data_IF_691428717654
#
_entry.id   IF_691428717654
#
_cell.length_a   1.000
_cell.length_b   1.000
_cell.length_c   1.000
_cell.angle_alpha   90.00
_cell.angle_beta   90.00
_cell.angle_gamma   90.00
#
_symmetry.space_group_name_H-M   'P 1'
#
loop_
_entity.id
_entity.type
_entity.pdbx_description
1 polymer ?
#
# COMPACT_ATOMS: atom_id res chain seq x y z
N UNK A 1 -8.70 0.91 -13.70
CA UNK A 1 -7.66 1.42 -12.89
C UNK A 1 -7.64 2.03 -11.44
N UNK A 2 -7.98 3.22 -11.33
CA UNK A 2 -8.38 3.92 -10.42
C UNK A 2 -9.48 3.23 -9.30
N UNK A 3 -10.52 2.42 -9.99
CA UNK A 3 -11.53 1.72 -9.27
C UNK A 3 -10.82 0.86 -8.35
N UNK A 4 -9.73 0.14 -9.12
CA UNK A 4 -8.94 -0.87 -8.28
C UNK A 4 -8.20 -0.31 -6.80
N UNK A 5 -7.22 0.89 -7.32
CA UNK A 5 -6.56 1.53 -6.27
C UNK A 5 -7.76 1.83 -5.39
N UNK A 6 -8.47 2.06 -5.55
CA UNK A 6 -10.17 2.49 -4.39
C UNK A 6 -10.32 1.81 -3.62
N UNK A 7 -10.27 0.22 -4.08
CA UNK A 7 -11.56 -0.42 -3.37
C UNK A 7 -10.69 -1.84 -3.28
N UNK A 8 -9.02 -2.00 -3.54
CA UNK A 8 -8.55 -2.96 -3.10
C UNK A 8 -7.58 -2.97 -1.93
N UNK A 9 -7.77 -4.11 -1.01
CA UNK A 9 -6.87 -4.52 0.05
C UNK A 9 -7.67 -4.38 1.22
N UNK A 10 -8.48 -4.42 1.47
CA UNK A 10 -9.25 -4.20 2.75
C UNK A 10 -9.77 -5.47 3.37
N UNK A 11 -10.43 -5.13 4.69
CA UNK A 11 -10.76 -5.92 4.95
C UNK A 11 -12.13 -7.33 4.38
N UNK A 12 -12.78 -6.38 3.46
CA UNK A 12 -13.63 -7.31 2.71
C UNK A 12 -13.26 -7.86 1.39
N UNK A 13 -11.47 -7.66 0.95
CA UNK A 13 -11.46 -7.62 -0.27
C UNK A 13 -10.20 -8.40 0.37
N UNK A 14 -9.12 -9.01 1.20
CA UNK A 14 -8.75 -9.81 1.54
C UNK A 14 -8.46 -10.68 2.80
N UNK A 15 -8.28 -12.17 2.61
CA UNK A 15 -7.84 -13.11 3.69
C UNK A 15 -7.57 -11.99 4.84
N UNK A 16 -7.86 -12.54 6.23
CA UNK A 16 -7.40 -11.91 7.56
C UNK A 16 -6.96 -10.45 7.20
N UNK A 17 -7.30 -9.46 6.98
CA UNK A 17 -7.61 -8.22 6.42
C UNK A 17 -5.61 -8.07 6.29
N UNK A 18 -5.40 -8.32 5.40
CA UNK A 18 -3.52 -8.27 5.43
C UNK A 18 -2.97 -6.62 5.50
N UNK A 19 -3.98 -5.80 4.13
CA UNK A 19 -3.12 -4.80 3.95
C UNK A 19 -4.15 -3.52 3.36
N UNK A 20 -4.12 -2.56 3.35
CA UNK A 20 -5.07 -1.51 2.88
C UNK A 20 -4.25 -0.29 1.46
N UNK A 21 -4.76 0.03 0.24
CA UNK A 21 -4.28 0.70 -0.24
C UNK A 21 -5.53 1.66 -0.13
N UNK A 22 -4.44 2.58 -0.05
CA UNK A 22 -4.88 4.91 -0.05
C UNK A 22 -4.55 4.97 -1.64
N UNK A 23 -5.57 5.42 -1.94
CA UNK A 23 -5.13 6.65 -3.30
C UNK A 23 -5.00 7.54 -2.99
N UNK A 24 -3.86 8.37 -4.06
CA UNK A 24 -4.43 9.77 -3.46
C UNK A 24 -5.12 10.77 -3.51
N UNK A 25 -5.55 10.75 -4.41
CA UNK A 25 -7.18 11.23 -5.08
C UNK A 25 -8.14 10.36 -3.96
N UNK A 26 -9.05 11.18 -3.48
CA UNK A 26 -10.02 10.84 -1.99
C UNK A 26 -11.24 10.23 -3.42
N UNK A 27 -11.90 8.95 -2.73
CA UNK A 27 -13.15 8.75 -3.28
C UNK A 27 -14.36 9.45 -2.96
N UNK A 28 -14.92 9.69 -3.53
CA UNK A 28 -16.41 10.71 -2.84
C UNK A 28 -16.61 10.67 -1.69
N UNK A 29 -17.14 9.45 -0.85
CA UNK A 29 -17.16 8.91 0.58
C UNK A 29 -16.65 9.80 1.04
N UNK A 30 -15.22 9.57 1.07
CA UNK A 30 -14.07 10.45 1.57
C UNK A 30 -13.89 11.57 1.73
N UNK A 31 -15.07 12.56 1.37
CA UNK A 31 -14.87 13.69 1.09
C UNK A 31 -15.81 13.90 2.37
N UNK A 32 -15.06 14.48 3.84
CA UNK A 32 -15.61 15.00 4.92
C UNK A 32 -15.75 13.97 5.59
N UNK A 33 -14.90 12.09 5.19
CA UNK A 33 -15.22 11.08 6.10
C UNK A 33 -13.64 10.60 5.89
N UNK A 34 -13.46 9.83 7.23
CA UNK A 34 -12.32 9.03 7.03
C UNK A 34 -12.44 7.86 6.55
N UNK A 35 -11.07 7.60 5.66
CA UNK A 35 -10.87 6.10 5.03
C UNK A 35 -11.77 4.99 5.50
N UNK A 36 -11.39 5.08 7.21
CA UNK A 36 -11.81 3.75 8.13
C UNK A 36 -13.32 4.03 7.75
N UNK A 37 -13.82 5.23 7.57
CA UNK A 37 -15.90 5.06 8.11
C UNK A 37 -16.14 4.24 7.12
N UNK A 38 -18.00 3.89 7.93
CA UNK A 38 -18.65 2.80 7.12
C UNK A 38 -19.05 3.88 6.15
N UNK A 39 -19.63 4.87 5.57
CA UNK A 39 -19.58 5.52 4.38
C UNK A 39 -18.79 5.16 3.00
N UNK A 40 -17.31 5.09 3.43
CA UNK A 40 -16.19 5.28 2.83
C UNK A 40 -15.98 3.68 2.49
N UNK A 41 -16.53 2.48 3.72
CA UNK A 41 -16.83 1.09 3.27
C UNK A 41 -17.42 0.55 2.42
N UNK A 42 -18.80 1.02 2.28
CA UNK A 42 -20.04 0.94 1.45
C UNK A 42 -19.60 1.47 0.14
N UNK A 43 -19.01 2.70 0.24
CA UNK A 43 -18.78 2.49 -1.75
C UNK A 43 -17.41 2.02 -2.52
N UNK A 44 -16.54 1.56 -1.16
CA UNK A 44 -15.68 0.26 -2.11
C UNK A 44 -16.29 -0.60 -1.77
N UNK A 45 -17.10 -1.37 -1.27
CA UNK A 45 -17.96 -2.10 -1.67
C UNK A 45 -19.02 -2.42 -2.68
N UNK A 46 -19.48 -1.29 -3.05
CA UNK A 46 -20.03 -0.99 -4.34
C UNK A 46 -18.91 -0.95 -5.47
N UNK A 47 -17.97 0.10 -5.76
CA UNK A 47 -17.14 -0.55 -6.53
C UNK A 47 -16.07 -1.73 -6.70
N UNK A 48 -16.15 -2.86 -5.70
CA UNK A 48 -15.85 -4.46 -5.97
C UNK A 48 -17.58 -4.77 -6.73
N UNK A 49 -18.43 -4.47 -6.07
CA UNK A 49 -19.78 -5.25 -6.75
C UNK A 49 -20.07 -4.94 -7.84
N UNK A 50 -19.86 -3.85 -8.45
CA UNK A 50 -20.81 -3.21 -9.59
C UNK A 50 -19.37 -2.63 -10.44
N UNK A 51 -18.36 -2.29 -10.60
CA UNK A 51 -17.35 -2.00 -11.32
C UNK A 51 -16.56 -2.79 -11.74
N UNK A 52 -15.86 -3.63 -10.40
CA UNK A 52 -14.41 -4.37 -10.51
C UNK A 52 -14.98 -5.17 -11.40
N UNK A 53 -14.59 -6.38 -12.44
CA UNK A 53 -14.19 -7.47 -13.08
C UNK A 53 -16.10 -7.39 -13.51
N UNK A 54 -16.32 -6.54 -14.21
CA UNK A 54 -17.25 -6.65 -14.94
C UNK A 54 -16.71 -6.16 -16.13
N UNK A 55 -17.64 -6.05 -17.55
CA UNK A 55 -17.08 -5.50 -18.46
C UNK A 55 -17.93 -3.89 -18.74
N UNK A 56 -17.61 -3.56 -19.65
CA UNK A 56 -18.01 -1.94 -20.13
C UNK A 56 -19.68 -2.43 -20.03
N UNK A 57 -19.81 -3.22 -20.55
CA UNK A 57 -21.36 -3.57 -20.78
C UNK A 57 -22.08 -3.51 -19.87
N UNK A 58 -21.47 -4.40 -19.31
CA UNK A 58 -22.10 -4.81 -18.02
C UNK A 58 -22.24 -3.51 -16.55
N UNK A 59 -21.34 -3.13 -16.99
CA UNK A 59 -20.95 -1.34 -16.16
C UNK A 59 -21.99 -0.46 -16.69
N UNK A 60 -22.29 -0.01 -17.88
CA UNK A 60 -22.95 0.82 -18.56
C UNK A 60 -24.60 0.14 -18.42
N UNK A 61 -24.88 -1.30 -18.04
CA UNK A 61 -26.58 -1.82 -18.16
C UNK A 61 -26.67 -1.39 -16.42
N UNK A 62 -25.51 -1.88 -15.70
CA UNK A 62 -25.57 -1.71 -14.61
C UNK A 62 -25.96 -0.08 -14.21
N UNK A 63 -25.73 0.96 -14.67
CA UNK A 63 -25.87 2.23 -14.47
C UNK A 63 -27.16 2.71 -14.57
N UNK A 64 -28.41 2.37 -13.97
CA UNK A 64 -29.96 2.94 -14.52
C UNK A 64 -29.93 4.37 -14.28
N UNK A 65 -29.31 5.08 -13.47
CA UNK A 65 -29.42 6.54 -13.00
C UNK A 65 -28.39 7.36 -13.45
N UNK A 66 -27.48 6.33 -13.53
CA UNK A 66 -26.02 7.25 -14.18
C UNK A 66 -24.91 7.48 -13.23
N UNK A 67 -25.58 7.03 -11.86
CA UNK A 67 -24.20 7.47 -10.56
C UNK A 67 -23.51 6.25 -10.74
N UNK A 68 -23.34 5.39 -11.38
CA UNK A 68 -21.89 4.44 -11.65
C UNK A 68 -21.25 5.03 -12.44
N UNK A 69 -21.34 4.92 -13.32
CA UNK A 69 -20.97 6.51 -14.43
C UNK A 69 -20.34 7.77 -13.92
N UNK A 70 -20.87 8.54 -12.83
CA UNK A 70 -20.49 9.61 -11.76
C UNK A 70 -19.64 9.00 -11.25
N UNK A 71 -19.64 8.01 -10.35
CA UNK A 71 -18.82 7.99 -9.58
C UNK A 71 -17.16 7.12 -10.19
N UNK A 72 -17.56 6.27 -11.32
CA UNK A 72 -16.40 6.02 -12.20
C UNK A 72 -15.71 7.26 -12.46
N UNK A 73 -15.77 8.49 -12.96
CA UNK A 73 -15.17 9.51 -13.44
C UNK A 73 -14.76 10.51 -12.59
N UNK A 74 -15.34 9.96 -10.50
CA UNK A 74 -14.50 11.11 -9.56
C UNK A 74 -13.30 9.97 -9.28
N UNK A 75 -13.25 8.96 -9.58
CA UNK A 75 -12.06 8.15 -9.23
C UNK A 75 -10.41 8.27 -9.84
N UNK A 76 -9.75 8.99 -9.18
CA UNK A 76 -8.27 8.41 -9.04
C UNK A 76 -7.45 10.01 -9.89
N UNK A 77 -7.09 10.09 -10.58
CA UNK A 77 -6.12 11.06 -11.22
C UNK A 77 -7.07 11.89 -12.34
N UNK A 78 -6.84 12.79 -12.40
CA UNK A 78 -7.13 14.56 -13.03
C UNK A 78 -6.73 13.63 -14.78
N UNK A 79 -5.57 13.41 -14.73
CA UNK A 79 -5.10 13.43 -16.33
C UNK A 79 -3.70 12.03 -16.48
N UNK A 80 -4.97 11.00 -15.94
CA UNK A 80 -4.12 9.64 -15.77
C UNK A 80 -2.36 9.17 -14.79
N UNK A 81 -2.62 9.84 -14.13
CA UNK A 81 -1.28 9.53 -12.89
C UNK A 81 -1.68 9.05 -11.83
N UNK A 82 -1.95 7.81 -11.49
CA UNK A 82 -2.32 7.45 -10.17
C UNK A 82 -1.96 7.33 -9.23
N UNK A 83 -1.51 8.07 -7.86
CA UNK A 83 -0.43 7.80 -6.96
C UNK A 83 -1.53 6.96 -6.10
N UNK A 84 -0.74 5.90 -5.18
CA UNK A 84 -1.63 5.17 -4.13
C UNK A 84 -0.64 4.74 -3.07
N UNK A 85 -0.84 4.31 -1.92
CA UNK A 85 0.09 4.17 -0.84
C UNK A 85 -0.26 2.98 -0.44
N UNK A 86 0.77 2.03 0.60
CA UNK A 86 0.32 0.94 1.25
C UNK A 86 0.19 0.73 2.12
N UNK A 87 -0.34 0.35 3.47
CA UNK A 87 -0.16 -0.07 4.57
C UNK A 87 -0.79 -1.63 5.10
N UNK A 88 -0.23 -2.07 6.13
CA UNK A 88 -0.33 -3.78 6.49
C UNK A 88 -0.68 -3.58 7.83
N UNK A 89 -1.36 -4.62 7.90
CA UNK A 89 -1.79 -4.93 9.27
C UNK A 89 -1.00 -6.00 10.25
N UNK A 90 -0.83 -6.31 11.77
CA UNK A 90 -0.27 -7.40 12.23
C UNK A 90 -0.65 -8.46 11.91
N UNK A 91 -0.34 -9.63 12.46
CA UNK A 91 -0.89 -10.68 13.02
C UNK A 91 -2.14 -10.46 14.02
N UNK A 92 -2.40 -9.62 14.49
CA UNK A 92 -3.63 -9.42 15.65
C UNK A 92 -4.77 -8.28 14.86
N UNK A 93 -4.65 -8.37 13.72
CA UNK A 93 -5.30 -7.27 12.94
C UNK A 93 -5.12 -5.37 13.27
N UNK A 94 -3.85 -5.17 14.03
CA UNK A 94 -3.68 -3.78 14.20
C UNK A 94 -2.83 -3.40 13.13
N UNK A 95 -2.92 -2.46 12.59
CA UNK A 95 -2.88 -1.45 11.29
C UNK A 95 -1.39 -0.82 11.59
N UNK A 96 -0.13 -1.40 10.86
CA UNK A 96 1.17 -0.59 11.18
C UNK A 96 0.68 0.81 11.11
N UNK A 97 1.86 1.58 12.03
CA UNK A 97 1.91 3.12 12.40
C UNK A 97 3.24 3.44 12.23
N UNK A 98 3.87 2.82 12.18
CA UNK A 98 5.38 2.91 11.65
C UNK A 98 6.05 3.25 9.71
N UNK A 99 6.03 4.49 10.00
CA UNK A 99 6.26 5.22 8.67
C UNK A 99 7.24 4.65 7.89
N UNK A 100 8.72 4.06 8.35
CA UNK A 100 9.49 3.31 8.01
C UNK A 100 9.03 2.26 7.17
N UNK A 101 8.30 1.38 8.35
CA UNK A 101 7.69 0.20 7.78
C UNK A 101 6.37 0.08 6.44
N UNK A 102 5.85 0.83 6.76
CA UNK A 102 4.94 1.36 4.98
C UNK A 102 6.24 1.42 4.14
N UNK A 103 6.93 2.57 4.14
CA UNK A 103 7.96 2.65 3.44
C UNK A 103 8.74 1.43 2.82
N UNK A 104 8.81 0.67 3.43
CA UNK A 104 10.15 -0.56 3.16
C UNK A 104 9.00 -1.60 2.61
N UNK A 105 7.50 -1.75 2.92
CA UNK A 105 6.76 -2.15 2.52
C UNK A 105 6.69 -1.83 0.90
N UNK A 106 6.49 -0.69 0.52
CA UNK A 106 5.80 -0.37 -0.61
C UNK A 106 7.42 -0.20 -1.98
N UNK A 107 8.45 -0.13 -1.19
CA UNK A 107 9.77 -0.36 -1.89
C UNK A 107 9.82 -1.75 -2.38
N UNK A 108 9.71 -2.87 -1.25
CA UNK A 108 9.75 -4.20 -2.11
C UNK A 108 8.62 -4.54 -2.82
N UNK A 109 7.63 -3.70 -2.73
CA UNK A 109 6.53 -4.35 -3.50
C UNK A 109 6.91 -3.43 -4.35
N UNK A 110 7.37 -1.98 -5.08
CA UNK A 110 7.66 -1.55 -6.51
C UNK A 110 8.91 -2.53 -6.54
N UNK A 111 9.72 -2.58 -6.20
CA UNK A 111 10.72 -3.51 -6.72
C UNK A 111 10.34 -4.75 -7.43
N UNK A 112 9.42 -5.24 -6.77
CA UNK A 112 9.02 -6.81 -7.32
C UNK A 112 8.30 -6.29 -8.99
N UNK A 113 7.68 -4.89 -9.11
CA UNK A 113 6.90 -4.00 -10.25
C UNK A 113 7.92 -3.80 -10.84
N UNK A 114 9.33 -3.37 -10.74
CA UNK A 114 9.99 -2.41 -11.74
C UNK A 114 11.40 -3.56 -12.25
N UNK A 115 11.99 -2.80 -13.28
CA UNK A 115 13.38 -3.31 -13.47
C UNK A 115 14.36 -2.23 -12.85
N UNK A 116 14.78 -2.47 -11.82
CA UNK A 116 15.92 -1.51 -11.13
C UNK A 116 17.33 -2.16 -11.65
N UNK A 117 17.85 -3.34 -11.78
CA UNK A 117 19.18 -3.40 -11.89
C UNK A 117 19.39 -4.21 -13.86
N UNK A 118 20.37 -4.11 -13.92
CA UNK A 118 20.48 -5.38 -14.83
C UNK A 118 20.17 -6.83 -14.89
N UNK A 119 20.53 -7.16 -13.83
CA UNK A 119 20.22 -8.50 -13.51
C UNK A 119 18.74 -8.67 -13.40
N UNK A 120 17.71 -7.93 -13.81
CA UNK A 120 15.96 -8.06 -13.60
C UNK A 120 15.44 -8.91 -14.73
N UNK A 121 15.32 -9.66 -14.80
CA UNK A 121 14.37 -10.51 -16.07
C UNK A 121 12.82 -9.42 -15.96
N UNK A 122 13.08 -8.28 -17.39
CA UNK A 122 11.71 -7.66 -17.55
C UNK A 122 10.44 -8.13 -18.14
N UNK A 123 10.77 -9.74 -18.76
CA UNK A 123 9.79 -10.24 -19.35
C UNK A 123 8.81 -11.27 -18.13
N UNK A 124 9.20 -11.03 -16.69
CA UNK A 124 8.87 -11.90 -16.00
C UNK A 124 7.65 -10.77 -15.19
N UNK A 125 7.90 -9.74 -15.43
CA UNK A 125 7.54 -8.53 -14.35
C UNK A 125 5.70 -8.69 -14.85
N UNK A 126 4.64 -8.66 -14.40
CA UNK A 126 3.09 -8.87 -15.04
C UNK A 126 2.64 -7.04 -14.98
N UNK A 127 3.20 -6.12 -13.84
CA UNK A 127 2.60 -5.44 -13.83
C UNK A 127 3.88 -4.48 -13.95
N UNK A 128 3.75 -3.24 -14.33
CA UNK A 128 5.03 -2.22 -14.10
C UNK A 128 4.95 -1.06 -13.62
N UNK A 129 5.08 -0.58 -12.17
CA UNK A 129 4.71 0.51 -11.48
C UNK A 129 6.34 0.96 -11.28
N UNK A 130 5.94 2.60 -10.88
CA UNK A 130 6.88 3.57 -10.52
C UNK A 130 6.88 3.85 -9.52
N UNK A 131 7.68 4.76 -8.48
CA UNK A 131 7.31 5.25 -7.34
C UNK A 131 8.24 6.40 -7.40
N UNK A 132 7.56 7.36 -6.34
CA UNK A 132 8.26 8.68 -5.81
C UNK A 132 8.31 8.90 -4.29
N UNK A 133 9.10 9.70 -3.85
CA UNK A 133 8.96 10.19 -2.24
C UNK A 133 8.18 11.69 -2.19
N UNK A 134 7.31 11.81 -1.19
CA UNK A 134 6.46 12.87 -0.74
C UNK A 134 7.66 13.44 0.10
N UNK A 135 8.19 14.28 -0.09
CA UNK A 135 9.45 15.18 0.72
C UNK A 135 8.01 16.26 1.85
N UNK A 136 8.56 16.35 2.96
CA UNK A 136 8.00 17.30 3.23
C UNK A 136 7.97 18.95 2.94
N UNK A 137 9.19 19.45 2.58
CA UNK A 137 9.37 20.47 2.02
C UNK A 137 9.23 20.65 0.71
N UNK A 138 8.45 19.67 -0.32
CA UNK A 138 7.56 19.57 -1.49
C UNK A 138 6.25 19.75 -1.48
N UNK A 139 5.57 18.49 -0.68
CA UNK A 139 4.63 18.41 0.02
C UNK A 139 3.42 19.01 1.27
N UNK A 140 3.87 19.48 2.09
CA UNK A 140 3.73 19.69 3.66
C UNK A 140 2.89 19.18 3.64
N UNK A 141 1.07 19.32 4.04
CA UNK A 141 -0.33 19.12 4.11
C UNK A 141 -0.44 17.93 3.83
N UNK A 142 -0.06 18.10 2.48
CA UNK A 142 -0.78 17.13 1.33
C UNK A 142 0.05 15.54 2.00
N UNK A 143 1.05 15.59 1.83
CA UNK A 143 2.17 14.06 2.65
C UNK A 143 1.58 14.17 3.77
N UNK A 144 1.42 14.58 4.76
CA UNK A 144 0.92 14.73 6.07
C UNK A 144 -0.19 14.05 6.20
N UNK A 145 -1.73 14.56 5.09
CA UNK A 145 -3.08 14.11 5.74
C UNK A 145 -3.05 12.94 4.64
N UNK A 146 -2.13 12.42 3.78
CA UNK A 146 -1.82 11.24 2.97
C UNK A 146 -1.33 9.85 4.02
N UNK A 147 -0.68 10.44 4.81
CA UNK A 147 -0.47 9.66 5.83
C UNK A 147 -1.42 9.02 6.99
N UNK A 148 -1.96 10.41 7.27
CA UNK A 148 -2.79 10.44 8.49
C UNK A 148 -4.08 9.61 7.68
N UNK A 149 -4.77 8.79 6.39
CA UNK A 149 -5.47 8.22 5.64
C UNK A 149 -4.98 6.78 5.52
N UNK A 150 -3.37 6.88 5.60
CA UNK A 150 -2.95 5.10 5.49
C UNK A 150 -2.17 4.95 7.03
N UNK A 151 -2.84 5.74 8.26
CA UNK A 151 -3.24 5.19 9.35
C UNK A 151 -2.01 5.36 9.79
N UNK A 152 -1.17 6.43 9.74
CA UNK A 152 0.45 6.61 9.85
C UNK A 152 0.30 8.06 10.81
N UNK A 153 1.00 8.04 11.67
CA UNK A 153 0.87 9.53 12.16
C UNK A 153 1.98 10.69 10.78
N UNK A 154 1.13 11.67 11.23
CA UNK A 154 1.46 13.04 10.45
C UNK A 154 2.80 13.29 11.17
N UNK A 155 3.65 13.17 10.30
CA UNK A 155 4.88 14.04 10.68
C UNK A 155 6.33 14.24 9.39
N UNK A 156 6.84 15.05 9.72
CA UNK A 156 7.89 15.58 8.58
C UNK A 156 8.88 14.83 8.31
N UNK A 157 8.69 13.52 7.30
CA UNK A 157 9.40 12.62 6.99
C UNK A 157 9.09 12.28 5.53
N UNK A 158 9.74 11.83 4.71
CA UNK A 158 9.75 11.51 3.05
C UNK A 158 8.18 10.40 3.27
N UNK A 159 7.06 10.19 2.66
CA UNK A 159 6.52 9.24 2.29
C UNK A 159 6.83 8.60 0.87
N UNK A 160 7.06 7.30 0.96
CA UNK A 160 7.32 6.55 -0.33
C UNK A 160 5.85 6.46 -0.80
N UNK A 161 5.59 7.00 -2.23
CA UNK A 161 4.27 6.47 -2.69
C UNK A 161 4.27 5.65 -4.02
N UNK A 162 3.00 4.86 -4.72
CA UNK A 162 3.53 3.84 -5.86
C UNK A 162 2.30 5.11 -6.95
N UNK A 163 3.07 4.86 -8.35
CA UNK A 163 2.73 5.45 -9.41
C UNK A 163 2.30 4.70 -10.35
N UNK A 164 0.98 4.57 -10.94
CA UNK A 164 0.46 4.04 -12.07
C UNK A 164 0.22 5.09 -13.16
N UNK A 165 0.70 5.54 -14.00
CA UNK A 165 0.83 6.33 -15.33
C UNK A 165 0.05 4.99 -16.61
N UNK A 166 -1.05 5.37 -16.73
CA UNK A 166 -1.90 4.56 -17.86
C UNK A 166 -2.36 5.47 -19.11
N UNK A 167 -1.17 4.69 -20.13
CA UNK A 167 -1.02 5.48 -21.51
C UNK A 167 -2.03 4.59 -22.18
N UNK A 168 -1.82 3.50 -21.73
CA UNK A 168 -2.57 2.35 -22.91
C UNK A 168 -3.82 2.61 -22.84
N UNK A 169 -4.30 2.82 -24.47
CA UNK A 169 -5.89 2.90 -24.70
C UNK A 169 -6.32 1.23 -24.98
N UNK A 170 -5.45 0.70 -24.93
CA UNK A 170 -6.13 -0.88 -25.33
C UNK A 170 -6.99 -1.20 -24.41
N UNK A 171 -7.75 -1.85 -24.88
CA UNK A 171 -9.35 -1.87 -24.06
C UNK A 171 -8.91 -2.65 -22.75
N UNK A 172 -9.69 -2.32 -21.72
CA UNK A 172 -9.95 -2.87 -20.16
C UNK A 172 -10.75 -4.03 -20.65
N UNK A 173 -11.12 -4.84 -21.31
CA UNK A 173 -11.95 -6.07 -22.06
C UNK A 173 -10.99 -7.05 -21.60
N UNK A 174 -11.49 -8.20 -21.80
CA UNK A 174 -11.41 -9.59 -21.46
C UNK A 174 -10.42 -9.81 -19.95
N UNK A 175 -10.80 -8.98 -19.28
CA UNK A 175 -10.25 -9.17 -17.72
C UNK A 175 -8.77 -9.08 -17.43
N UNK A 176 -8.43 -8.84 -18.50
CA UNK A 176 -6.67 -8.46 -18.60
C UNK A 176 -6.55 -7.48 -16.64
N UNK A 177 -7.01 -6.44 -17.19
CA UNK A 177 -6.84 -5.78 -15.61
C UNK A 177 -7.14 -6.28 -14.03
N UNK A 178 -7.92 -7.43 -14.19
CA UNK A 178 -8.12 -8.18 -13.14
C UNK A 178 -6.90 -9.07 -13.15
N UNK A 179 -6.71 -9.59 -14.46
CA UNK A 179 -5.28 -10.64 -14.46
C UNK A 179 -4.36 -9.79 -13.13
N UNK A 180 -3.92 -9.02 -13.77
CA UNK A 180 -2.88 -7.72 -13.28
C UNK A 180 -3.01 -7.10 -11.80
N UNK A 181 -4.46 -7.37 -11.36
CA UNK A 181 -4.91 -7.22 -9.96
C UNK A 181 -4.60 -8.08 -9.13
N UNK A 182 -4.49 -9.22 -9.16
CA UNK A 182 -4.76 -10.36 -8.79
C UNK A 182 -2.99 -10.70 -8.39
N UNK A 183 -2.47 -10.78 -9.46
CA UNK A 183 -0.79 -10.83 -9.17
C UNK A 183 -0.05 -9.36 -8.12
N UNK A 184 -0.64 -8.40 -8.32
CA UNK A 184 -0.90 -7.32 -7.55
C UNK A 184 -1.40 -7.74 -6.24
N UNK A 185 -2.33 -8.21 -6.29
CA UNK A 185 -2.53 -9.15 -4.81
C UNK A 185 -1.96 -9.63 -4.17
N UNK A 186 -0.85 -10.32 -4.66
CA UNK A 186 -0.59 -11.78 -4.57
C UNK A 186 0.73 -11.26 -4.04
N UNK A 187 1.40 -10.18 -4.64
CA UNK A 187 3.00 -10.10 -4.57
C UNK A 187 2.78 -8.96 -3.21
N UNK A 188 1.91 -8.04 -3.20
CA UNK A 188 1.40 -7.29 -2.00
C UNK A 188 0.92 -7.88 -0.78
N UNK A 189 0.67 -9.56 -0.89
CA UNK A 189 0.40 -9.95 0.41
C UNK A 189 1.57 -10.62 0.74
N UNK A 190 2.52 -11.63 -0.33
CA UNK A 190 3.79 -12.11 -0.07
C UNK A 190 4.48 -11.17 0.82
N UNK A 191 4.78 -9.37 0.37
CA UNK A 191 5.46 -8.75 1.24
C UNK A 191 4.66 -8.38 2.45
N UNK A 192 3.65 -8.33 2.70
CA UNK A 192 2.95 -8.10 4.15
C UNK A 192 3.51 -9.29 5.27
N UNK A 193 3.89 -10.71 4.78
CA UNK A 193 4.50 -11.63 5.11
C UNK A 193 5.84 -11.43 5.54
N UNK A 194 6.38 -11.00 4.82
CA UNK A 194 8.02 -10.34 5.25
C UNK A 194 7.72 -9.51 6.09
N UNK A 195 7.04 -8.36 6.37
CA UNK A 195 6.85 -7.03 6.80
C UNK A 195 6.25 -7.72 8.69
N UNK A 196 5.42 -8.77 8.60
CA UNK A 196 4.89 -9.39 9.69
C UNK A 196 5.65 -9.78 10.44
N UNK A 197 6.71 -10.80 9.89
CA UNK A 197 7.72 -11.51 10.57
C UNK A 197 9.36 -11.02 10.72
N UNK A 198 9.91 -10.05 9.88
CA UNK A 198 10.29 -8.54 10.46
C UNK A 198 9.67 -8.03 11.37
N UNK A 199 8.64 -7.36 11.94
CA UNK A 199 7.85 -7.13 12.94
C UNK A 199 7.30 -7.97 14.13
N UNK A 200 7.74 -9.01 13.94
CA UNK A 200 7.09 -10.22 15.10
C UNK A 200 7.89 -9.75 16.62
N UNK A 201 6.90 -9.45 17.07
CA UNK A 201 7.65 -9.19 18.26
C UNK A 201 7.19 -10.39 19.49
N UNK A 202 8.36 -10.69 20.12
CA UNK A 202 8.48 -12.05 20.56
C UNK A 202 10.00 -12.59 21.59
N UNK A 203 10.24 -13.67 21.63
CA UNK A 203 11.47 -13.62 22.29
C UNK A 203 13.12 -14.18 21.31
N UNK A 204 13.52 -12.98 21.27
CA UNK A 204 14.48 -13.73 20.09
C UNK A 204 16.09 -13.56 20.20
N UNK A 205 17.00 -14.01 19.97
CA UNK A 205 18.45 -14.22 20.10
C UNK A 205 19.25 -12.89 20.50
N UNK A 206 19.41 -12.71 21.33
CA UNK A 206 19.93 -11.28 21.83
C UNK A 206 21.86 -11.76 21.75
N UNK A 207 22.29 -10.87 20.89
CA UNK A 207 24.06 -11.01 20.56
C UNK A 207 24.66 -9.43 21.40
N UNK A 208 25.78 -9.59 22.15
CA UNK A 208 26.47 -8.46 22.77
C UNK A 208 27.29 -8.80 22.69
N UNK A 209 28.13 -7.69 22.55
CA UNK A 209 29.77 -7.95 22.69
C UNK A 209 30.17 -7.11 23.89
N UNK A 210 30.84 -8.34 24.31
CA UNK A 210 31.74 -8.10 25.84
C UNK A 210 32.79 -6.83 26.25
N UNK A 211 32.70 -6.23 26.86
CA UNK A 211 34.00 -5.50 27.10
C UNK A 211 34.17 -5.06 28.78
N UNK A 212 35.26 -4.89 28.47
CA UNK A 212 36.07 -4.24 30.34
C UNK A 212 36.96 -5.49 30.74
N UNK A 213 37.93 -5.36 31.60
CA UNK A 213 38.71 -6.32 32.29
C UNK A 213 38.26 -6.33 33.75
N UNK A 214 38.39 -5.26 34.54
CA UNK A 214 38.19 -5.53 36.10
C UNK A 214 36.99 -5.57 36.24
N UNK A 215 36.09 -4.43 35.33
CA UNK A 215 33.95 -4.46 35.29
C UNK A 215 33.92 -4.58 33.96
N UNK A 216 33.12 -5.55 33.87
CA UNK A 216 32.69 -6.67 33.07
C UNK A 216 31.05 -5.79 32.12
N UNK A 217 31.01 -5.31 30.72
CA UNK A 217 29.83 -4.63 30.21
C UNK A 217 29.47 -5.52 29.47
N UNK A 218 28.22 -5.62 28.69
CA UNK A 218 27.35 -5.96 27.54
C UNK A 218 27.24 -5.21 26.76
N UNK A 219 27.91 -4.75 26.06
CA UNK A 219 27.26 -3.77 24.79
C UNK A 219 26.31 -5.25 23.65
N UNK A 220 25.17 -4.78 23.78
CA UNK A 220 23.78 -4.83 22.63
C UNK A 220 24.58 -5.08 21.27
N UNK A 221 24.72 -5.35 20.66
CA UNK A 221 24.16 -5.70 19.11
C UNK A 221 22.91 -5.52 18.08
N UNK A 222 22.63 -4.08 18.11
CA UNK A 222 21.36 -3.84 17.59
C UNK A 222 21.35 -4.19 16.08
N UNK A 223 19.92 -4.43 15.49
CA UNK A 223 19.62 -4.49 13.66
C UNK A 223 18.39 -4.03 13.78
N UNK A 224 18.61 -3.53 12.34
CA UNK A 224 17.39 -2.21 11.67
C UNK A 224 16.62 -3.47 10.84
N UNK A 225 16.96 -4.46 11.11
CA UNK A 225 16.34 -5.32 9.75
C UNK A 225 15.36 -6.54 11.14
N UNK A 226 15.23 -6.32 12.12
CA UNK A 226 14.24 -7.07 13.19
C UNK A 226 13.94 -5.94 13.87
N UNK A 227 12.65 -5.88 14.25
CA UNK A 227 12.07 -5.09 15.12
C UNK A 227 12.30 -5.10 16.69
N UNK A 228 12.56 -6.62 16.89
CA UNK A 228 13.29 -6.88 18.59
C UNK A 228 14.56 -6.35 18.47
N UNK A 229 15.18 -5.82 17.81
CA UNK A 229 16.99 -5.61 17.66
C UNK A 229 16.94 -4.19 17.48
N UNK A 230 15.63 -3.14 17.42
CA UNK A 230 16.12 -2.00 17.31
C UNK A 230 16.57 -0.91 18.94
N UNK A 231 16.85 -1.89 19.49
CA UNK A 231 17.61 -0.78 20.84
C UNK A 231 18.54 -1.03 21.34
N UNK A 232 19.63 0.15 21.82
CA UNK A 232 20.41 0.38 22.06
C UNK A 232 20.56 0.11 23.98
N UNK A 233 21.44 -0.72 24.25
CA UNK A 233 21.64 -0.96 25.64
C UNK A 233 23.13 -1.90 25.90
N UNK A 234 23.83 -0.67 26.73
CA UNK A 234 24.51 -1.33 27.47
C UNK A 234 24.87 -1.79 28.91
#
# INVERSE_FOLDING_TARGET
LSAYWAAIGDENDTPERMFICVPLNRPPAENGNSYFSPAARQERDLIREKILRKSNEDIAAADEDGSLMELLRELGSDLNINAFALNWFDEHGRLNEDLEEANNLMKRVVDRFSVNSSDSHPTTRPLYLTSTEFEPELYGECAQEFMHRLGLRKMPQNLFVLRNVVMSPFPTDMKFIDELMREFKKVVMQEVIVSRERNKRGRQQASFLMQGTDEVFLVYQPSFHEATKREQVI
#
